data_IF_199744720658
#
_entry.id   IF_199744720658
#
_cell.length_a   1.000
_cell.length_b   1.000
_cell.length_c   1.000
_cell.angle_alpha   90.00
_cell.angle_beta   90.00
_cell.angle_gamma   90.00
#
_symmetry.space_group_name_H-M   'P 1'
#
loop_
_entity.id
_entity.type
_entity.pdbx_description
1 polymer ?
#
# COMPACT_ATOMS: atom_id res chain seq x y z
N UNK A 1 -5.95 -3.79 -5.85
CA UNK A 1 -5.56 -4.45 -3.82
C UNK A 1 -4.93 -5.76 -3.74
N UNK A 2 -3.90 -5.46 -2.86
CA UNK A 2 -2.42 -6.99 -2.32
C UNK A 2 -3.36 -7.34 -1.56
N UNK A 3 -4.21 -8.20 -2.32
CA UNK A 3 -5.25 -9.61 -1.69
C UNK A 3 -4.98 -11.02 -2.40
N UNK A 4 -4.90 -11.99 -1.97
CA UNK A 4 -4.89 -12.83 -2.85
C UNK A 4 -5.74 -13.96 -1.73
N UNK A 5 -5.82 -15.38 -2.55
CA UNK A 5 -6.36 -16.60 -1.79
C UNK A 5 -5.76 -17.03 -0.44
N UNK A 6 -4.28 -16.53 0.18
CA UNK A 6 -4.33 -16.16 1.42
C UNK A 6 -4.32 -14.92 2.35
N UNK A 7 -4.92 -14.39 1.62
CA UNK A 7 -5.52 -12.99 2.44
C UNK A 7 -5.02 -11.98 2.57
N UNK A 8 -4.88 -10.76 3.17
CA UNK A 8 -4.32 -9.35 3.12
C UNK A 8 -3.03 -9.43 2.70
N UNK A 9 -2.15 -8.60 2.03
CA UNK A 9 -0.93 -8.13 2.04
C UNK A 9 -0.18 -7.46 3.69
N UNK A 10 -0.38 -8.11 4.73
CA UNK A 10 0.35 -7.28 5.59
C UNK A 10 1.95 -7.03 6.29
N UNK A 11 2.70 -7.87 5.15
CA UNK A 11 4.37 -7.55 5.18
C UNK A 11 4.36 -6.83 4.06
N UNK A 12 5.88 -6.58 4.25
CA UNK A 12 6.41 -6.00 2.59
C UNK A 12 6.30 -6.88 1.60
N UNK A 13 7.30 -7.94 1.94
CA UNK A 13 7.22 -8.90 1.30
C UNK A 13 5.90 -9.64 0.20
N UNK A 14 4.78 -9.80 1.14
CA UNK A 14 3.23 -9.85 0.61
C UNK A 14 2.95 -9.16 -0.60
N UNK A 15 3.46 -7.53 -0.14
CA UNK A 15 2.71 -6.72 -0.89
C UNK A 15 3.48 -6.58 -2.03
N UNK A 16 4.70 -6.78 -1.98
CA UNK A 16 5.65 -7.40 -3.37
C UNK A 16 5.44 -8.14 -4.16
N UNK A 17 4.66 -9.59 -3.85
CA UNK A 17 4.72 -11.02 -3.80
C UNK A 17 3.57 -10.75 -4.92
N UNK A 18 1.88 -10.05 -4.41
CA UNK A 18 0.76 -10.15 -4.86
C UNK A 18 0.56 -9.14 -5.69
N UNK A 19 1.55 -7.60 -5.90
CA UNK A 19 1.41 -6.78 -7.21
C UNK A 19 2.00 -7.44 -8.17
N UNK A 20 3.44 -7.99 -7.88
CA UNK A 20 3.97 -8.75 -9.43
C UNK A 20 3.67 -9.61 -9.72
N UNK A 21 2.76 -10.86 -9.12
CA UNK A 21 1.99 -11.80 -9.67
C UNK A 21 0.81 -11.38 -10.58
N UNK A 22 0.07 -10.18 -9.64
CA UNK A 22 -0.88 -9.48 -10.51
C UNK A 22 -0.80 -8.64 -11.96
N UNK A 23 0.74 -7.70 -11.93
CA UNK A 23 0.94 -7.63 -13.06
C UNK A 23 1.26 -8.28 -14.13
N UNK A 24 1.98 -9.69 -14.16
CA UNK A 24 2.58 -10.58 -15.12
C UNK A 24 1.20 -11.10 -15.51
N UNK A 25 -0.19 -11.28 -14.47
CA UNK A 25 -1.23 -11.84 -15.01
C UNK A 25 -1.73 -10.50 -15.89
N UNK A 26 -2.34 -9.31 -15.45
CA UNK A 26 -2.62 -8.42 -15.96
C UNK A 26 -2.08 -8.08 -17.76
N UNK A 27 -0.57 -7.96 -17.57
CA UNK A 27 0.22 -7.38 -18.91
C UNK A 27 0.26 -8.46 -19.66
N UNK A 28 0.59 -9.80 -19.21
CA UNK A 28 1.69 -10.95 -20.23
C UNK A 28 0.40 -11.92 -20.72
N UNK A 29 -0.88 -12.37 -19.57
CA UNK A 29 -1.74 -12.90 -19.93
C UNK A 29 -2.83 -12.71 -20.24
N UNK A 30 -3.37 -10.99 -19.87
CA UNK A 30 -4.58 -10.94 -20.71
C UNK A 30 -4.35 -9.48 -21.12
N UNK A 31 -2.79 -8.69 -21.55
CA UNK A 31 -2.19 -8.07 -22.22
C UNK A 31 -3.23 -6.95 -21.95
N UNK A 32 -3.26 -6.23 -20.84
CA UNK A 32 -4.10 -5.02 -20.09
C UNK A 32 -2.81 -4.32 -20.71
N UNK A 33 -3.08 -3.03 -20.78
CA UNK A 33 -2.01 -1.35 -20.84
C UNK A 33 -1.74 -1.72 -19.19
N UNK A 34 -0.52 -1.32 -18.88
CA UNK A 34 0.14 -1.21 -17.70
C UNK A 34 0.16 0.26 -17.35
N UNK A 35 -0.48 1.31 -17.76
CA UNK A 35 -0.31 2.78 -17.63
C UNK A 35 -1.90 2.46 -17.01
N UNK A 36 -2.74 1.39 -17.44
CA UNK A 36 -4.30 2.00 -16.90
C UNK A 36 -3.94 0.94 -15.04
N UNK A 37 -2.84 0.39 -14.88
CA UNK A 37 -3.03 -0.49 -13.64
C UNK A 37 -2.56 0.78 -12.05
N UNK A 38 -3.38 -0.01 -11.45
CA UNK A 38 -3.52 1.16 -10.24
C UNK A 38 -3.48 0.06 -8.94
N UNK A 39 -2.79 -0.24 -8.57
CA UNK A 39 -2.05 -1.01 -6.82
C UNK A 39 -2.13 0.12 -6.03
N UNK A 40 -3.05 -0.59 -5.26
CA UNK A 40 -3.30 -0.78 -3.64
C UNK A 40 -2.54 -1.51 -2.88
N UNK A 41 -1.47 -1.20 -2.56
CA UNK A 41 -0.75 -2.45 -1.26
C UNK A 41 -0.69 -2.20 0.00
N UNK A 42 -2.07 -1.71 0.10
CA UNK A 42 -3.14 -1.79 1.28
C UNK A 42 -2.54 -0.71 2.90
N UNK A 43 -3.30 0.68 2.91
CA UNK A 43 -2.83 1.72 4.09
C UNK A 43 -3.85 1.16 4.91
N UNK A 44 -2.76 0.65 6.10
CA UNK A 44 -3.31 0.08 7.83
C UNK A 44 -3.07 0.84 8.62
N UNK A 45 -4.31 1.10 9.75
CA UNK A 45 -3.39 1.70 10.57
C UNK A 45 -2.46 1.89 11.36
N UNK A 46 -1.47 2.82 12.22
CA UNK A 46 -0.33 2.70 13.10
C UNK A 46 -0.95 3.03 14.45
N UNK A 47 -0.21 2.87 15.68
CA UNK A 47 -0.67 3.73 16.76
C UNK A 47 -1.90 2.51 17.75
N UNK A 48 -2.14 1.38 17.05
CA UNK A 48 -3.07 0.45 17.63
C UNK A 48 -2.97 0.06 18.92
N UNK A 49 -1.88 0.19 19.54
CA UNK A 49 -1.35 -0.67 20.95
C UNK A 49 -0.62 -2.22 20.46
N UNK A 50 -0.53 -2.67 19.33
CA UNK A 50 0.02 -3.84 18.81
C UNK A 50 1.31 -3.38 17.81
N UNK A 51 2.68 -4.69 18.55
CA UNK A 51 3.65 -4.22 18.15
C UNK A 51 3.62 -4.86 16.07
N UNK A 52 2.99 -6.07 16.09
CA UNK A 52 3.03 -6.28 14.82
C UNK A 52 2.32 -5.00 13.52
N UNK A 53 1.89 -4.07 14.25
CA UNK A 53 1.36 -2.98 13.73
C UNK A 53 2.23 -1.68 13.23
N UNK A 54 3.59 -1.30 13.93
CA UNK A 54 4.48 -0.29 14.30
C UNK A 54 4.66 -0.53 12.93
N UNK A 55 5.13 -1.09 11.56
CA UNK A 55 5.81 -1.19 10.48
C UNK A 55 4.97 -0.83 9.29
N UNK A 56 3.23 -0.85 9.64
CA UNK A 56 2.52 -0.74 8.55
C UNK A 56 2.50 0.65 7.37
N UNK A 57 2.80 1.49 8.03
CA UNK A 57 3.05 2.72 6.95
C UNK A 57 4.55 2.62 6.26
N UNK A 58 5.51 2.06 6.68
CA UNK A 58 6.98 1.82 6.50
C UNK A 58 6.67 0.86 5.24
N UNK A 59 6.55 -0.27 5.65
CA UNK A 59 6.29 -1.05 4.34
C UNK A 59 5.30 -0.65 3.67
N UNK A 60 4.06 0.12 3.45
CA UNK A 60 3.71 0.49 2.56
C UNK A 60 4.31 1.74 1.41
N UNK A 61 5.39 1.89 2.14
CA UNK A 61 6.38 3.26 1.65
C UNK A 61 7.53 2.56 0.98
N UNK A 62 8.09 1.06 1.40
CA UNK A 62 8.67 0.35 0.40
C UNK A 62 8.19 -0.60 -0.27
N UNK A 63 6.80 -1.06 -0.27
CA UNK A 63 5.83 -1.55 -1.36
C UNK A 63 5.84 -0.32 -2.32
N UNK A 64 5.51 0.47 -2.27
CA UNK A 64 5.53 2.09 -3.49
C UNK A 64 6.76 2.25 -4.26
N UNK A 65 7.79 2.33 -3.04
CA UNK A 65 9.27 2.40 -4.54
C UNK A 65 9.52 0.94 -5.03
N UNK A 66 9.14 0.22 -4.44
CA UNK A 66 9.83 -1.14 -4.96
C UNK A 66 8.17 -1.67 -6.35
N UNK A 67 7.09 -0.88 -6.19
CA UNK A 67 6.05 -0.83 -7.65
C UNK A 67 6.73 -0.60 -8.41
N UNK A 68 7.38 0.80 -7.67
CA UNK A 68 7.58 2.31 -8.89
C UNK A 68 8.90 1.49 -9.88
N UNK A 69 9.97 0.96 -8.95
CA UNK A 69 10.90 0.38 -10.00
C UNK A 69 10.61 -0.57 -10.63
N UNK A 70 10.03 -1.48 -10.76
CA UNK A 70 10.14 -2.90 -10.81
C UNK A 70 8.47 -3.19 -11.75
N UNK A 71 7.36 -2.34 -11.88
CA UNK A 71 6.55 -2.92 -12.30
C UNK A 71 6.22 -0.99 -13.53
N UNK A 72 6.93 -1.50 -14.35
CA UNK A 72 7.00 -0.84 -15.13
C UNK A 72 5.60 0.31 -16.18
N UNK A 73 5.27 1.52 -15.95
CA UNK A 73 3.24 1.61 -16.15
C UNK A 73 2.88 2.09 -15.53
N UNK A 74 2.55 1.08 -14.17
CA UNK A 74 1.83 0.80 -13.11
C UNK A 74 2.26 1.77 -12.34
N UNK A 75 0.84 2.35 -12.07
CA UNK A 75 0.46 3.21 -10.66
C UNK A 75 0.54 2.95 -9.41
N UNK A 76 0.42 3.67 -8.28
CA UNK A 76 0.24 3.63 -6.73
C UNK A 76 -0.72 4.52 -6.17
N UNK A 77 -2.03 4.07 -5.41
CA UNK A 77 -2.85 4.44 -4.66
C UNK A 77 -2.91 4.19 -3.50
N UNK A 78 -3.84 4.33 -2.37
CA UNK A 78 -3.56 3.72 -0.70
C UNK A 78 -4.98 4.76 -0.15
N UNK A 79 -5.77 4.33 0.24
CA UNK A 79 -6.76 5.11 1.77
C UNK A 79 -6.21 5.39 2.97
N UNK A 80 -5.12 6.41 2.34
CA UNK A 80 -4.44 7.47 3.58
C UNK A 80 -5.33 7.25 4.79
N UNK A 81 -6.75 7.92 4.79
CA UNK A 81 -7.31 7.99 5.92
C UNK A 81 -7.13 7.20 6.92
N UNK A 82 -7.10 5.78 6.76
CA UNK A 82 -6.78 4.20 7.30
C UNK A 82 -5.63 4.40 8.16
N UNK A 83 -4.57 4.89 7.86
CA UNK A 83 -3.30 4.90 8.56
C UNK A 83 -3.48 5.88 10.18
N UNK A 84 -4.32 6.61 10.40
CA UNK A 84 -4.84 7.27 10.98
C UNK A 84 -6.09 7.09 12.19
N UNK A 85 -6.35 5.90 11.84
CA UNK A 85 -7.62 4.94 12.53
C UNK A 85 -7.82 4.93 14.07
N UNK A 86 -6.69 4.34 14.60
CA UNK A 86 -6.08 4.75 15.88
C UNK A 86 -6.28 6.28 16.32
N UNK A 87 -6.60 7.19 16.01
CA UNK A 87 -6.61 8.71 16.86
C UNK A 87 -8.09 8.92 16.30
N UNK A 88 -9.09 8.69 15.80
CA UNK A 88 -10.68 8.59 15.64
C UNK A 88 -11.03 9.77 16.88
N UNK A 89 -11.67 10.89 16.09
CA UNK A 89 -11.83 12.04 17.46
C UNK A 89 -10.79 12.81 17.51
N UNK A 90 -9.57 12.69 16.71
CA UNK A 90 -8.69 14.26 17.05
C UNK A 90 -8.20 14.18 15.55
N UNK A 91 -9.18 15.25 14.68
CA UNK A 91 -9.21 15.47 13.59
C UNK A 91 -7.12 16.44 12.79
N UNK A 92 -7.09 16.82 14.24
CA UNK A 92 -5.96 17.66 13.86
C UNK A 92 -4.88 16.63 14.06
N UNK A 93 -4.83 15.96 14.72
CA UNK A 93 -3.61 14.72 14.68
C UNK A 93 -3.55 13.74 13.29
N UNK A 94 -5.05 13.81 13.48
CA UNK A 94 -4.95 12.34 11.66
C UNK A 94 -4.88 13.30 10.44
N UNK A 95 -5.13 14.53 10.24
CA UNK A 95 -4.49 15.80 9.28
C UNK A 95 -3.06 15.55 9.04
N UNK A 96 -2.83 15.89 10.08
CA UNK A 96 -1.21 16.10 10.35
C UNK A 96 -0.52 14.71 10.01
N UNK A 97 -0.76 13.43 10.44
CA UNK A 97 -0.51 12.45 10.21
C UNK A 97 -0.73 11.43 8.44
N UNK A 98 -1.78 12.12 7.89
CA UNK A 98 -2.27 12.80 6.42
C UNK A 98 -0.95 12.89 5.54
N UNK A 99 -0.95 13.86 5.83
CA UNK A 99 0.04 15.00 5.32
C UNK A 99 1.51 14.52 5.43
N UNK A 100 2.06 13.99 6.96
CA UNK A 100 3.48 13.48 6.91
C UNK A 100 3.67 11.85 5.97
N UNK A 101 2.33 11.42 6.16
CA UNK A 101 2.23 10.16 5.14
C UNK A 101 2.62 10.09 3.90
N UNK A 102 2.02 11.59 3.18
CA UNK A 102 2.35 11.90 1.71
C UNK A 102 3.56 12.37 1.37
N UNK A 103 3.96 13.30 2.39
CA UNK A 103 5.33 13.85 2.21
C UNK A 103 6.60 13.15 1.99
N UNK A 104 6.22 12.08 1.91
CA UNK A 104 7.55 10.90 1.80
C UNK A 104 8.46 10.97 0.63
N UNK A 105 9.72 11.09 1.01
CA UNK A 105 10.82 11.52 -0.04
C UNK A 105 11.13 10.48 -0.91
#
# INVERSE_FOLDING_TARGET
>A
MAFDEKGQADSYERRVEICKRSYDILVDKVNFPAQDIIFDPNVFPVGTGMEEHKNNAVDFFKATRWIRENLPGAHVSGGVSNVSFSFRGNNSVREAMHSAFLFTP
#
